data_IF_758575082636
#
_entry.id   IF_758575082636
#
_cell.length_a   1.000
_cell.length_b   1.000
_cell.length_c   1.000
_cell.angle_alpha   90.00
_cell.angle_beta   90.00
_cell.angle_gamma   90.00
#
_symmetry.space_group_name_H-M   'P 1'
#
loop_
_entity.id
_entity.type
_entity.pdbx_description
1 polymer ?
#
# COMPACT_ATOMS: atom_id res chain seq x y z
N UNK A 1 -12.43 11.14 8.37
CA UNK A 1 -11.36 10.72 7.65
C UNK A 1 -11.86 9.53 6.72
N UNK A 2 -10.86 9.64 5.54
CA UNK A 2 -11.38 8.82 4.58
C UNK A 2 -10.88 7.73 4.18
N UNK A 3 -11.25 6.62 3.33
CA UNK A 3 -10.58 5.84 2.80
C UNK A 3 -9.76 5.49 1.25
N UNK A 4 -8.89 5.51 1.36
CA UNK A 4 -7.90 5.74 0.13
C UNK A 4 -7.07 4.22 -0.12
N UNK A 5 -7.34 3.94 -1.83
CA UNK A 5 -7.00 2.74 -2.06
C UNK A 5 -5.92 2.89 -3.00
N UNK A 6 -4.86 2.47 -2.50
CA UNK A 6 -3.22 2.22 -3.12
C UNK A 6 -2.93 1.01 -4.18
N UNK A 7 -2.31 0.88 -5.46
CA UNK A 7 -1.76 0.20 -5.74
C UNK A 7 -0.49 0.04 -6.03
N UNK A 8 0.53 -0.31 -5.33
CA UNK A 8 2.35 -0.06 -5.80
C UNK A 8 2.91 -1.10 -6.66
N UNK A 9 3.95 -0.98 -7.34
CA UNK A 9 4.46 -1.51 -8.32
C UNK A 9 5.57 -1.70 -7.67
N UNK A 10 6.39 -2.45 -7.71
CA UNK A 10 7.63 -2.47 -7.15
C UNK A 10 8.57 -3.40 -7.40
N UNK A 11 10.23 -3.57 -7.41
CA UNK A 11 10.89 -4.79 -7.52
C UNK A 11 11.01 -5.46 -6.60
N UNK A 12 10.60 -6.81 -6.16
CA UNK A 12 10.69 -7.57 -5.02
C UNK A 12 12.11 -7.38 -4.44
N UNK A 13 12.52 -6.63 -3.43
CA UNK A 13 13.69 -6.73 -2.95
C UNK A 13 13.86 -6.82 -1.40
N UNK A 14 14.83 -7.15 -0.71
CA UNK A 14 14.82 -7.35 0.38
C UNK A 14 14.47 -6.31 1.36
N UNK A 15 13.19 -6.27 1.90
CA UNK A 15 13.54 -5.12 2.95
C UNK A 15 12.10 -4.25 2.28
N UNK A 16 11.82 -4.48 1.54
CA UNK A 16 10.80 -3.68 1.00
C UNK A 16 9.37 -3.44 1.60
N UNK A 17 9.03 -4.60 2.02
CA UNK A 17 7.85 -4.94 3.23
C UNK A 17 8.00 -4.08 4.38
N UNK A 18 9.18 -4.13 5.11
CA UNK A 18 9.18 -3.67 6.28
C UNK A 18 9.64 -1.55 6.14
N UNK A 19 9.95 -0.76 4.51
CA UNK A 19 10.27 0.37 4.32
C UNK A 19 8.75 0.10 4.10
N UNK A 20 8.05 -0.06 3.21
CA UNK A 20 6.82 0.49 3.38
C UNK A 20 6.03 0.59 4.65
N UNK A 21 5.81 -0.59 5.76
CA UNK A 21 5.55 -0.62 6.65
C UNK A 21 5.88 0.72 7.74
N UNK A 22 6.94 0.78 7.50
CA UNK A 22 8.04 2.36 8.08
C UNK A 22 7.14 3.58 7.91
N UNK A 23 6.81 3.28 6.78
CA UNK A 23 6.57 4.84 6.22
C UNK A 23 4.85 5.18 6.79
N UNK A 24 4.22 3.60 6.67
CA UNK A 24 2.83 3.70 7.39
C UNK A 24 2.53 4.07 8.47
N UNK A 25 3.70 3.35 9.48
CA UNK A 25 3.15 3.88 10.75
C UNK A 25 3.95 5.19 11.60
N UNK A 26 4.59 5.61 10.53
CA UNK A 26 5.12 6.97 10.75
C UNK A 26 3.87 8.27 10.78
N UNK A 27 3.31 7.61 9.78
CA UNK A 27 1.97 8.83 9.24
C UNK A 27 0.49 8.25 10.12
N UNK A 28 0.89 7.44 11.62
CA UNK A 28 -0.04 7.38 12.24
C UNK A 28 -1.32 7.33 11.45
N UNK A 29 -1.61 6.50 10.91
CA UNK A 29 -3.04 6.15 9.86
C UNK A 29 -3.63 4.60 10.24
N UNK A 30 -4.73 4.43 9.84
CA UNK A 30 -5.31 3.07 10.29
C UNK A 30 -4.92 2.73 8.63
N UNK A 31 -4.39 1.36 9.23
CA UNK A 31 -4.09 0.33 8.01
C UNK A 31 -5.72 -0.41 7.91
N UNK A 32 -6.54 -0.50 6.84
CA UNK A 32 -7.48 -0.95 6.83
C UNK A 32 -7.24 -2.85 6.11
N UNK A 33 -6.45 -2.13 5.19
CA UNK A 33 -6.11 -3.91 4.27
C UNK A 33 -4.76 -3.76 3.97
N UNK A 34 -3.93 -4.60 3.85
CA UNK A 34 -2.85 -4.59 2.97
C UNK A 34 -2.82 -6.15 2.59
N UNK A 35 -1.79 -5.99 1.04
CA UNK A 35 -1.62 -7.18 0.47
C UNK A 35 -0.37 -7.31 -0.31
N UNK A 36 0.45 -8.13 -0.18
CA UNK A 36 1.59 -8.29 -0.89
C UNK A 36 1.50 -9.76 -1.94
N UNK A 37 2.14 -9.53 -3.07
CA UNK A 37 2.60 -10.45 -3.77
C UNK A 37 3.50 -10.50 -4.22
N UNK A 38 4.75 -11.07 -4.47
CA UNK A 38 5.97 -10.75 -4.30
C UNK A 38 6.30 -11.86 -6.16
N UNK A 39 7.13 -11.46 -6.32
CA UNK A 39 7.32 -11.50 -7.73
C UNK A 39 8.70 -13.15 -7.42
N UNK A 40 8.41 -13.88 -8.87
CA UNK A 40 9.54 -15.30 -8.33
C UNK A 40 10.68 -14.61 -8.87
N UNK A 41 11.69 -15.10 -8.46
CA UNK A 41 12.95 -14.56 -8.72
C UNK A 41 13.68 -13.71 -8.69
N UNK A 42 13.12 -12.72 -7.90
CA UNK A 42 13.60 -11.28 -8.31
C UNK A 42 12.28 -10.16 -8.82
N UNK A 43 11.38 -10.92 -9.61
CA UNK A 43 10.47 -10.25 -10.33
C UNK A 43 9.46 -9.53 -9.71
N UNK A 44 8.47 -8.48 -10.36
CA UNK A 44 8.12 -7.80 -9.96
C UNK A 44 7.27 -7.81 -8.70
N UNK A 45 6.77 -7.12 -7.62
CA UNK A 45 5.99 -6.97 -6.51
C UNK A 45 5.05 -6.24 -6.43
N UNK A 46 3.82 -6.92 -6.16
CA UNK A 46 2.44 -6.04 -6.19
C UNK A 46 1.95 -5.68 -4.53
N UNK A 47 2.04 -4.21 -4.04
CA UNK A 47 1.28 -4.38 -3.12
C UNK A 47 -0.20 -3.39 -3.28
N UNK A 48 -1.09 -3.87 -2.39
CA UNK A 48 -2.42 -3.82 -2.88
C UNK A 48 -2.64 -2.95 -0.81
N UNK A 49 -2.99 -1.45 -0.70
CA UNK A 49 -3.03 -0.92 0.38
C UNK A 49 -4.24 -0.14 0.36
N UNK A 50 -5.29 -0.27 2.05
CA UNK A 50 -6.49 0.59 1.64
C UNK A 50 -6.43 0.97 3.46
N UNK A 51 -5.76 1.99 3.27
CA UNK A 51 -6.27 3.52 4.54
C UNK A 51 -7.18 4.35 4.90
N UNK A 52 -7.28 4.34 6.08
CA UNK A 52 -8.33 5.62 6.48
C UNK A 52 -7.46 7.02 6.99
N UNK A 53 -7.17 7.76 5.92
CA UNK A 53 -6.44 9.18 6.72
C UNK A 53 -7.28 10.46 5.83
N UNK A 54 -6.75 11.32 6.20
CA UNK A 54 -7.26 12.38 5.87
C UNK A 54 -6.91 12.58 4.16
N UNK A 55 -6.98 13.51 3.36
CA UNK A 55 -6.51 13.59 2.36
C UNK A 55 -4.97 14.59 2.44
N UNK A 56 -4.84 14.96 3.17
CA UNK A 56 -3.09 15.74 3.22
C UNK A 56 -2.23 14.46 3.90
N UNK A 57 -2.85 13.77 4.66
CA UNK A 57 -1.73 12.14 5.00
C UNK A 57 -1.22 11.63 3.43
N UNK A 58 -2.89 11.20 3.00
CA UNK A 58 -2.56 10.26 1.91
C UNK A 58 -1.40 10.54 0.77
N UNK A 59 -1.53 11.93 0.75
CA UNK A 59 -1.22 12.44 -0.31
C UNK A 59 0.37 12.12 -0.11
N UNK A 60 0.51 12.97 1.26
CA UNK A 60 1.82 12.43 1.63
C UNK A 60 2.90 11.19 1.45
N UNK A 61 1.49 10.45 1.72
CA UNK A 61 2.00 8.86 2.44
C UNK A 61 2.54 8.39 0.61
N UNK A 62 1.67 8.59 -0.33
CA UNK A 62 2.10 8.39 -1.74
C UNK A 62 3.21 9.00 -2.45
N UNK A 63 3.50 10.15 -1.83
CA UNK A 63 4.75 10.52 -1.77
C UNK A 63 6.41 10.03 -1.55
N UNK A 64 6.18 9.29 -0.62
CA UNK A 64 6.82 8.61 0.43
C UNK A 64 6.75 7.42 -0.62
N UNK A 65 6.21 6.64 -0.28
CA UNK A 65 6.37 5.65 -0.94
C UNK A 65 7.03 5.24 -2.85
N UNK A 66 6.18 6.84 -3.50
CA UNK A 66 7.13 6.99 -4.43
C UNK A 66 8.91 7.17 -4.30
N UNK A 67 9.02 7.35 -3.59
CA UNK A 67 10.37 7.74 -3.19
C UNK A 67 11.50 6.80 -2.71
N UNK A 68 10.65 5.55 -2.20
CA UNK A 68 11.10 4.61 -2.23
C UNK A 68 12.12 3.47 -3.41
N UNK A 69 13.43 3.22 -2.99
CA UNK A 69 14.15 2.85 -4.42
C UNK A 69 13.54 1.86 -5.40
N UNK A 70 13.05 0.97 -4.68
CA UNK A 70 12.44 -0.40 -5.01
C UNK A 70 11.00 0.16 -5.79
N UNK A 71 10.56 1.08 -5.64
CA UNK A 71 9.14 1.42 -6.06
C UNK A 71 8.91 1.56 -7.06
N UNK A 72 8.19 1.30 -8.45
CA UNK A 72 7.92 1.67 -10.03
C UNK A 72 6.77 2.70 -10.40
N UNK A 73 6.20 2.35 -8.96
CA UNK A 73 4.77 3.06 -9.76
C UNK A 73 3.80 2.70 -8.74
N UNK A 74 2.97 3.96 -7.95
CA UNK A 74 2.07 3.64 -6.92
C UNK A 74 0.50 4.19 -8.18
N UNK A 75 -0.64 3.78 -7.56
CA UNK A 75 -1.21 3.94 -8.44
C UNK A 75 -2.70 4.32 -7.48
N UNK A 76 -3.21 5.14 -6.80
CA UNK A 76 -4.36 5.75 -6.27
C UNK A 76 -5.71 5.77 -6.96
N UNK A 77 -6.04 4.16 -6.56
CA UNK A 77 -7.68 3.87 -6.66
C UNK A 77 -8.91 5.13 -6.06
N UNK A 78 -10.11 5.00 -6.83
CA UNK A 78 -10.94 5.85 -6.22
C UNK A 78 -11.90 5.29 -6.89
N UNK A 79 -13.35 5.82 -5.75
CA UNK A 79 -14.50 5.03 -6.22
C UNK A 79 -15.00 3.55 -5.29
N UNK A 80 -16.50 3.47 -5.89
CA UNK A 80 -16.35 2.11 -5.25
C UNK A 80 -15.61 1.09 -5.74
N UNK A 81 -15.01 0.90 -6.83
CA UNK A 81 -14.60 -0.29 -7.43
C UNK A 81 -12.98 -0.40 -6.55
N UNK A 82 -12.32 0.43 -5.82
CA UNK A 82 -11.45 0.34 -5.38
C UNK A 82 -11.90 -0.90 -3.81
N UNK A 83 -12.72 -0.20 -3.82
CA UNK A 83 -13.19 -1.42 -2.48
C UNK A 83 -13.65 -2.37 -2.22
N UNK A 84 -14.16 -2.64 -3.34
CA UNK A 84 -15.11 -3.86 -3.74
C UNK A 84 -14.51 -5.18 -3.94
N UNK A 85 -13.13 -4.60 -3.68
CA UNK A 85 -12.39 -6.07 -4.36
C UNK A 85 -11.95 -7.24 -3.25
N UNK A 86 -12.32 -7.99 -3.39
CA UNK A 86 -12.64 -9.24 -1.77
C UNK A 86 -11.31 -9.50 -1.18
N UNK A 87 -10.13 -9.42 -2.17
CA UNK A 87 -8.77 -9.59 -1.59
C UNK A 87 -8.32 -8.44 -0.81
N UNK A 88 -8.81 -8.01 -0.50
CA UNK A 88 -8.69 -6.14 0.41
C UNK A 88 -9.26 -6.40 1.57
N UNK A 89 -9.99 -7.80 1.85
CA UNK A 89 -10.57 -8.12 3.53
C UNK A 89 -9.81 -9.11 3.79
N UNK A 90 -8.70 -9.64 3.49
CA UNK A 90 -8.45 -10.74 4.06
C UNK A 90 -7.33 -10.48 5.42
N UNK A 91 -6.99 -9.09 5.56
CA UNK A 91 -5.65 -8.39 6.74
C UNK A 91 -6.47 -8.78 7.54
N UNK A 92 -7.20 -9.00 8.23
CA UNK A 92 -7.96 -8.35 9.50
C UNK A 92 -8.06 -9.81 9.94
N UNK A 93 -7.71 -11.20 9.27
CA UNK A 93 -8.15 -12.11 9.60
C UNK A 93 -6.59 -12.67 10.88
N UNK A 94 -5.40 -12.08 9.89
CA UNK A 94 -4.44 -12.03 10.55
C UNK A 94 -4.23 -11.20 11.70
N UNK A 95 -5.00 -10.34 12.69
CA UNK A 95 -5.15 -9.71 13.46
C UNK A 95 -5.06 -10.59 14.31
#
# INVERSE_FOLDING_TARGET
>A
MQQHAFEIKAKDAPGLMARVETILRRQRMTIRSFSFEGGVGGGPARIDLVIEADEERSSLVERQLMRLHDVTEVVRMSGAAAFAQPEFTFEEKTA
#
